data_IF_814524567637
#
_entry.id   IF_814524567637
#
_cell.length_a   1.000
_cell.length_b   1.000
_cell.length_c   1.000
_cell.angle_alpha   90.00
_cell.angle_beta   90.00
_cell.angle_gamma   90.00
#
_symmetry.space_group_name_H-M   'P 1'
#
loop_
_entity.id
_entity.type
_entity.pdbx_description
1 polymer ?
#
# COMPACT_ATOMS: atom_id res chain seq x y z
N UNK A 1 -11.56 -14.49 18.26
CA UNK A 1 -10.97 -15.20 17.47
C UNK A 1 -9.92 -15.49 17.76
N UNK A 2 -9.08 -16.67 17.73
CA UNK A 2 -7.70 -17.24 17.58
C UNK A 2 -6.67 -16.80 16.55
N UNK A 3 -5.56 -15.80 17.16
CA UNK A 3 -4.71 -15.61 15.85
C UNK A 3 -4.16 -16.20 15.16
N UNK A 4 -4.10 -16.43 14.51
CA UNK A 4 -3.41 -17.82 13.09
C UNK A 4 -1.75 -17.06 13.67
N UNK A 5 -1.00 -18.32 13.86
CA UNK A 5 0.57 -17.79 13.90
C UNK A 5 0.85 -18.94 13.10
N UNK A 6 2.08 -18.20 11.99
CA UNK A 6 2.79 -19.47 11.07
C UNK A 6 3.76 -20.17 11.66
N UNK A 7 3.21 -21.63 11.09
CA UNK A 7 4.14 -22.31 11.39
C UNK A 7 5.82 -22.56 10.99
N UNK A 8 5.69 -21.69 9.68
CA UNK A 8 6.43 -21.51 9.45
C UNK A 8 8.07 -20.54 8.96
N UNK A 9 7.52 -19.59 9.33
CA UNK A 9 8.05 -18.48 10.09
C UNK A 9 7.45 -17.51 10.78
N UNK A 10 8.19 -17.08 11.80
CA UNK A 10 7.51 -16.48 12.79
C UNK A 10 8.94 -15.36 13.72
N UNK A 11 8.68 -14.12 12.97
CA UNK A 11 9.49 -12.95 13.46
C UNK A 11 9.85 -12.92 14.60
N UNK A 12 8.94 -12.69 15.38
CA UNK A 12 8.47 -12.07 17.22
C UNK A 12 8.72 -13.42 17.80
N UNK A 13 9.83 -13.15 18.53
CA UNK A 13 10.72 -14.03 19.51
C UNK A 13 9.92 -14.12 20.85
N UNK A 14 8.98 -13.36 21.41
CA UNK A 14 7.66 -13.22 22.29
C UNK A 14 8.98 -12.49 23.55
N UNK A 15 9.85 -12.30 23.27
CA UNK A 15 10.78 -11.57 24.46
C UNK A 15 11.16 -10.50 23.91
N UNK A 16 10.69 -9.30 23.48
CA UNK A 16 10.67 -8.12 22.93
C UNK A 16 11.89 -7.75 21.79
N UNK A 17 11.97 -8.84 21.21
CA UNK A 17 12.88 -9.18 20.15
C UNK A 17 12.32 -9.65 18.97
N UNK A 18 12.71 -9.53 17.84
CA UNK A 18 12.41 -9.89 16.65
C UNK A 18 13.43 -10.34 15.65
N UNK A 19 12.90 -11.46 14.87
CA UNK A 19 14.61 -11.67 13.84
C UNK A 19 13.68 -11.32 12.35
N UNK A 20 14.72 -10.89 11.20
CA UNK A 20 14.48 -10.53 9.81
C UNK A 20 14.46 -11.90 9.02
N UNK A 21 13.66 -11.67 7.96
CA UNK A 21 12.39 -10.40 7.76
C UNK A 21 11.79 -10.16 8.59
N UNK A 22 10.59 -9.40 8.98
CA UNK A 22 9.90 -9.57 9.55
C UNK A 22 8.94 -10.24 8.76
N UNK A 23 8.53 -9.84 7.65
CA UNK A 23 7.89 -10.41 6.87
C UNK A 23 8.56 -11.89 5.96
N UNK A 24 8.27 -13.22 5.90
CA UNK A 24 8.96 -13.34 4.93
C UNK A 24 8.33 -14.09 3.29
N UNK A 25 8.20 -12.95 3.11
CA UNK A 25 7.55 -12.68 1.41
C UNK A 25 7.94 -11.67 0.70
N UNK A 26 7.35 -11.20 -0.41
CA UNK A 26 7.95 -10.41 -1.14
C UNK A 26 6.70 -9.26 -1.25
N UNK A 27 7.39 -8.06 -0.12
CA UNK A 27 6.89 -6.84 -0.05
C UNK A 27 7.53 -5.49 -0.73
N UNK A 28 8.01 -5.54 -1.58
CA UNK A 28 9.11 -4.49 -2.49
C UNK A 28 8.44 -3.09 -2.14
N UNK A 29 9.53 -2.57 -1.85
CA UNK A 29 9.22 -0.53 -1.51
C UNK A 29 8.14 -0.63 -0.73
N UNK A 30 8.18 -0.79 0.16
CA UNK A 30 7.10 -0.77 1.56
C UNK A 30 7.27 0.40 2.00
N UNK A 31 5.76 0.92 2.16
CA UNK A 31 5.74 2.17 3.01
C UNK A 31 4.53 1.79 4.17
N UNK A 32 4.83 2.59 5.05
CA UNK A 32 4.04 2.25 6.25
C UNK A 32 3.49 4.05 6.93
N UNK A 33 2.62 3.85 7.69
CA UNK A 33 1.76 5.36 7.95
C UNK A 33 1.21 4.73 9.11
N UNK A 34 0.99 5.51 10.56
CA UNK A 34 0.60 5.42 12.02
C UNK A 34 -0.27 6.54 12.19
N UNK A 35 -1.17 5.83 12.53
CA UNK A 35 -2.79 6.27 13.04
C UNK A 35 -2.57 5.96 14.52
N UNK A 36 -2.63 6.98 15.13
CA UNK A 36 -2.90 6.14 16.75
C UNK A 36 -1.54 5.30 17.25
N UNK A 37 -1.98 4.36 17.67
CA UNK A 37 -1.40 3.13 18.03
C UNK A 37 -1.49 1.84 16.76
N UNK A 38 -2.07 2.51 15.72
CA UNK A 38 -1.95 1.27 14.38
C UNK A 38 -0.96 1.97 13.70
N UNK A 39 -0.65 0.55 12.75
CA UNK A 39 0.24 0.88 11.85
C UNK A 39 0.14 0.12 10.36
N UNK A 40 -0.48 0.98 9.55
CA UNK A 40 -0.84 0.29 8.36
C UNK A 40 0.46 0.53 7.30
N UNK A 41 0.57 -0.54 6.49
CA UNK A 41 1.66 -0.56 5.49
C UNK A 41 1.22 -1.11 4.05
N UNK A 42 1.25 -0.72 3.23
CA UNK A 42 1.79 -1.42 1.82
C UNK A 42 2.76 -1.19 0.53
N UNK A 43 2.59 -2.03 -0.21
CA UNK A 43 3.78 -2.40 -0.99
C UNK A 43 3.54 -2.30 -2.41
N UNK A 44 4.63 -2.67 -3.08
CA UNK A 44 4.50 -2.58 -4.64
C UNK A 44 4.02 -3.39 -4.87
N UNK A 45 2.42 -3.73 -6.26
CA UNK A 45 1.83 -4.77 -6.34
C UNK A 45 1.80 -5.16 -7.94
N UNK A 46 2.60 -4.28 -8.44
CA UNK A 46 3.10 -4.63 -10.01
C UNK A 46 1.78 -4.89 -10.50
N UNK A 47 1.58 -5.71 -11.80
CA UNK A 47 0.36 -5.93 -12.48
C UNK A 47 -0.46 -7.08 -11.50
N UNK A 48 -0.53 -7.20 -10.35
CA UNK A 48 -1.21 -8.12 -9.58
C UNK A 48 -2.44 -7.69 -9.02
N UNK A 49 -3.30 -8.38 -9.63
CA UNK A 49 -5.20 -7.85 -8.65
C UNK A 49 -5.55 -8.92 -8.10
N UNK A 50 -6.58 -7.97 -6.74
CA UNK A 50 -6.33 -7.08 -6.31
C UNK A 50 -4.86 -6.66 -6.05
N UNK A 51 -4.85 -5.34 -6.37
CA UNK A 51 -3.57 -4.41 -6.10
C UNK A 51 -3.40 -3.87 -4.51
N UNK A 52 -2.07 -3.30 -4.28
CA UNK A 52 -1.68 -2.66 -3.29
C UNK A 52 -2.54 -3.38 -1.84
N UNK A 53 -1.84 -4.66 -1.42
CA UNK A 53 -2.54 -5.08 -0.19
C UNK A 53 -2.19 -3.74 1.28
N UNK A 54 -3.32 -4.27 1.48
CA UNK A 54 -3.31 -3.20 3.08
C UNK A 54 -2.78 -4.34 4.38
N UNK A 55 -1.87 -3.60 4.64
CA UNK A 55 -1.54 -5.12 6.31
C UNK A 55 -1.77 -3.68 7.37
N UNK A 56 -1.86 -4.50 8.13
CA UNK A 56 -1.95 -3.82 9.41
C UNK A 56 -1.22 -4.22 10.67
N UNK A 57 -0.42 -3.78 11.38
CA UNK A 57 0.16 -4.30 12.99
C UNK A 57 -0.14 -2.71 14.19
N UNK A 58 -0.09 -3.92 15.25
CA UNK A 58 0.06 -2.83 16.56
C UNK A 58 1.28 -2.57 16.85
N UNK A 59 2.48 -3.14 16.25
CA UNK A 59 3.97 -3.69 16.87
C UNK A 59 5.54 -3.35 15.55
N UNK A 60 4.58 -3.11 14.59
CA UNK A 60 5.19 -3.34 13.14
C UNK A 60 6.21 -4.64 13.09
N UNK A 61 5.84 -5.81 13.78
CA UNK A 61 6.56 -6.93 14.06
C UNK A 61 5.15 -7.84 13.53
N UNK A 62 4.15 -8.02 14.24
CA UNK A 62 3.38 -8.77 13.43
C UNK A 62 2.08 -8.29 12.91
N UNK A 63 2.15 -8.51 11.46
CA UNK A 63 1.38 -8.02 10.43
C UNK A 63 0.26 -8.96 9.91
N UNK A 64 -0.70 -8.54 9.34
CA UNK A 64 -1.93 -9.36 9.08
C UNK A 64 -2.56 -8.37 7.63
N UNK A 65 -3.00 -8.92 6.60
CA UNK A 65 -3.55 -8.69 5.44
C UNK A 65 -4.98 -8.27 6.23
N UNK A 66 -5.52 -7.15 5.95
CA UNK A 66 -6.70 -6.64 5.81
C UNK A 66 -7.37 -5.74 5.19
N UNK A 67 -7.08 -6.23 3.94
CA UNK A 67 -7.46 -5.98 2.86
C UNK A 67 -6.98 -5.40 1.48
N UNK A 68 -7.47 -4.90 0.58
CA UNK A 68 -6.60 -3.94 -1.25
C UNK A 68 -7.22 -2.90 -1.10
N UNK A 69 -6.41 -2.40 -1.91
CA UNK A 69 -7.12 -1.09 -2.15
C UNK A 69 -7.18 -0.58 -3.52
N UNK A 70 -7.00 -1.79 -4.50
CA UNK A 70 -7.05 -1.66 -6.07
C UNK A 70 -7.85 -2.85 -6.07
N UNK A 71 -9.24 -2.46 -6.90
CA UNK A 71 -9.51 -4.28 -7.94
C UNK A 71 -9.09 -3.74 -9.18
N UNK A 72 -9.07 -2.71 -9.50
CA UNK A 72 -8.95 -2.98 -11.23
C UNK A 72 -8.04 -1.80 -11.26
N UNK A 73 -6.90 -1.87 -12.36
CA UNK A 73 -5.74 -0.76 -12.64
C UNK A 73 -5.73 -0.74 -13.70
N UNK A 74 -5.31 1.09 -14.05
CA UNK A 74 -5.49 1.64 -15.05
C UNK A 74 -4.39 2.39 -15.92
N UNK A 75 -4.70 2.42 -16.91
CA UNK A 75 -6.01 2.52 -17.84
C UNK A 75 -6.38 0.83 -18.44
N UNK A 76 -7.21 0.77 -18.24
CA UNK A 76 -7.99 -0.84 -17.98
C UNK A 76 -7.75 -1.63 -19.17
N UNK A 77 -7.66 -0.58 -20.47
CA UNK A 77 -7.22 -1.01 -21.74
C UNK A 77 -5.92 -1.91 -21.60
N UNK A 78 -4.98 -1.07 -21.38
CA UNK A 78 -3.30 -1.74 -21.23
C UNK A 78 -3.78 -2.76 -20.40
N UNK A 79 -3.96 -3.04 -18.64
CA UNK A 79 -4.45 -3.50 -17.77
C UNK A 79 -5.18 -5.16 -17.67
N UNK A 80 -6.04 -5.29 -19.10
CA UNK A 80 -7.13 -6.20 -19.24
C UNK A 80 -5.81 -7.04 -20.32
N UNK A 81 -4.14 -6.70 -20.36
CA UNK A 81 -3.58 -7.24 -21.17
C UNK A 81 -2.67 -7.90 -20.10
N UNK A 82 -2.13 -8.84 -20.79
CA UNK A 82 -0.71 -9.18 -19.49
C UNK A 82 0.05 -8.46 -19.72
N UNK A 83 0.86 -8.39 -18.45
CA UNK A 83 1.74 -7.04 -17.98
C UNK A 83 3.10 -7.79 -16.79
N UNK A 84 4.23 -7.52 -17.54
CA UNK A 84 5.34 -7.89 -17.19
C UNK A 84 6.21 -7.22 -16.34
N UNK A 85 5.90 -6.98 -14.92
CA UNK A 85 6.11 -6.19 -14.02
C UNK A 85 6.03 -4.90 -13.88
N UNK A 86 5.33 -4.44 -14.91
CA UNK A 86 4.55 -2.95 -15.29
C UNK A 86 2.97 -2.98 -13.76
N UNK A 87 2.68 -1.79 -13.56
CA UNK A 87 1.97 -1.51 -12.80
C UNK A 87 1.85 -0.82 -11.11
N UNK A 88 1.76 -1.41 -10.81
CA UNK A 88 1.66 -0.30 -9.23
C UNK A 88 3.39 -0.36 -8.55
N UNK A 89 3.89 0.44 -8.88
CA UNK A 89 5.38 1.16 -8.01
C UNK A 89 5.45 1.35 -6.87
N UNK A 90 6.65 1.34 -5.77
CA UNK A 90 6.72 2.39 -4.83
C UNK A 90 5.19 3.24 -4.30
N UNK A 91 4.29 2.48 -3.98
CA UNK A 91 3.33 3.22 -3.12
C UNK A 91 3.64 3.92 -2.11
N UNK A 92 2.90 5.52 -1.68
CA UNK A 92 3.14 5.58 -0.63
C UNK A 92 1.26 5.86 0.21
N UNK A 93 1.65 5.51 1.03
CA UNK A 93 0.69 5.79 2.33
C UNK A 93 0.41 6.84 3.10
N UNK A 94 -0.44 7.47 3.65
CA UNK A 94 -0.48 8.82 4.35
C UNK A 94 -1.68 8.87 4.81
N UNK A 95 -2.19 9.45 5.90
CA UNK A 95 -3.35 9.84 6.85
C UNK A 95 -3.70 11.10 6.75
N UNK A 96 -4.30 11.28 6.52
CA UNK A 96 -4.77 12.98 6.24
C UNK A 96 -6.14 13.25 6.91
N UNK A 97 -6.28 14.54 7.35
CA UNK A 97 -7.58 14.88 7.49
C UNK A 97 -8.93 13.40 7.55
N UNK A 98 -8.52 12.81 8.74
CA UNK A 98 -9.47 11.67 8.79
C UNK A 98 -9.76 10.31 7.51
N UNK A 99 -8.60 10.38 6.55
CA UNK A 99 -8.39 9.38 5.57
C UNK A 99 -7.09 9.22 5.22
N UNK A 100 -7.01 8.05 4.60
CA UNK A 100 -6.33 7.38 4.19
C UNK A 100 -5.79 7.48 2.99
N UNK A 101 -4.91 7.64 2.26
CA UNK A 101 -4.18 8.15 0.69
C UNK A 101 -3.27 7.17 0.48
N UNK A 102 -3.73 6.32 -0.68
CA UNK A 102 -2.17 6.12 -1.52
C UNK A 102 -2.16 6.71 -2.50
N UNK A 103 -0.65 7.16 -3.00
CA UNK A 103 -0.64 7.89 -3.94
C UNK A 103 0.81 6.14 -4.62
N UNK A 104 0.54 6.26 -6.12
CA UNK A 104 1.40 5.66 -6.53
C UNK A 104 2.22 6.31 -8.49
N UNK A 105 2.89 6.35 -8.79
CA UNK A 105 3.24 6.65 -10.39
C UNK A 105 3.32 5.34 -11.39
N UNK A 106 2.55 5.61 -12.32
CA UNK A 106 2.75 4.98 -13.43
C UNK A 106 4.18 5.75 -14.65
N UNK A 107 5.16 5.00 -14.97
CA UNK A 107 5.69 5.75 -15.52
C UNK A 107 5.48 6.02 -17.39
N UNK A 108 4.27 5.43 -17.77
CA UNK A 108 3.89 6.04 -18.81
C UNK A 108 2.24 7.01 -18.60
N UNK A 109 1.94 7.11 -17.72
CA UNK A 109 0.59 8.10 -17.51
C UNK A 109 0.51 8.82 -16.96
N UNK A 110 1.50 8.68 -15.64
CA UNK A 110 1.31 9.66 -14.34
C UNK A 110 1.01 9.08 -13.07
N UNK A 111 0.87 10.15 -12.27
CA UNK A 111 0.66 9.81 -10.66
C UNK A 111 -1.21 9.50 -10.64
N UNK A 112 -1.33 8.47 -9.73
CA UNK A 112 -2.72 8.23 -9.50
C UNK A 112 -2.96 8.18 -8.01
N UNK A 113 -3.92 8.12 -7.38
CA UNK A 113 -3.83 8.64 -6.40
C UNK A 113 -5.87 7.58 -5.77
N UNK A 114 -5.65 6.87 -4.68
CA UNK A 114 -6.73 5.82 -4.04
C UNK A 114 -6.65 6.76 -2.43
N UNK A 115 -8.44 6.56 -2.68
CA UNK A 115 -8.50 6.95 -0.90
C UNK A 115 -9.56 6.33 -0.44
N UNK A 116 -9.40 6.51 0.88
CA UNK A 116 -10.32 5.37 2.14
C UNK A 116 -10.83 6.04 3.20
N UNK A 117 -11.89 6.27 3.61
CA UNK A 117 -11.78 6.44 5.36
C UNK A 117 -11.60 5.15 6.44
N UNK A 118 -11.61 3.95 5.69
CA UNK A 118 -11.56 2.45 6.58
C UNK A 118 -10.52 2.11 5.33
N UNK A 119 -9.07 1.58 5.77
CA UNK A 119 -8.23 0.98 5.72
C UNK A 119 -8.36 -0.25 5.11
N UNK A 120 -9.48 -0.53 5.82
CA UNK A 120 -9.89 -2.73 5.80
C UNK A 120 -11.05 -2.75 5.30
N UNK A 121 -11.63 -1.67 4.76
CA UNK A 121 -13.20 -1.47 3.94
C UNK A 121 -12.86 -1.07 1.95
N UNK A 122 -13.49 -0.68 1.72
CA UNK A 122 -13.75 -0.31 0.33
C UNK A 122 -12.70 1.16 -0.03
N UNK A 123 -12.14 1.04 -0.37
CA UNK A 123 -11.34 2.21 -1.48
C UNK A 123 -12.06 2.87 -2.43
N UNK A 124 -11.80 4.18 -3.01
CA UNK A 124 -12.30 4.94 -4.30
C UNK A 124 -11.58 4.36 -5.21
N UNK A 125 -11.96 4.61 -6.54
CA UNK A 125 -11.74 3.87 -7.36
C UNK A 125 -10.28 5.04 -7.92
N UNK A 126 -8.89 4.77 -8.72
CA UNK A 126 -8.05 5.13 -8.78
C UNK A 126 -8.29 6.44 -9.68
N UNK A 127 -8.11 7.44 -9.29
CA UNK A 127 -8.23 9.05 -10.01
C UNK A 127 -6.65 9.27 -10.50
N UNK A 128 -6.16 9.61 -11.72
CA UNK A 128 -4.94 10.29 -12.14
C UNK A 128 -5.08 11.77 -11.98
N UNK A 129 -4.53 12.14 -10.55
CA UNK A 129 -4.02 13.84 -10.24
C UNK A 129 -3.18 14.39 -11.10
N UNK A 130 -2.54 13.55 -11.92
CA UNK A 130 -1.22 14.07 -12.68
C UNK A 130 -0.73 13.14 -13.69
N UNK A 131 -1.32 13.74 -15.18
CA UNK A 131 -0.98 13.35 -16.00
C UNK A 131 0.64 13.79 -16.78
N UNK A 132 1.80 12.70 -16.40
CA UNK A 132 2.77 13.38 -16.66
C UNK A 132 3.68 11.67 -17.39
N UNK A 133 4.93 11.69 -17.60
CA UNK A 133 5.56 10.58 -18.39
C UNK A 133 6.76 10.30 -17.16
N UNK A 134 7.83 9.25 -16.88
CA UNK A 134 8.62 9.25 -15.88
C UNK A 134 8.75 9.44 -14.86
N UNK A 135 7.33 9.47 -14.24
CA UNK A 135 7.32 9.48 -12.83
C UNK A 135 6.91 8.26 -12.06
N UNK A 136 7.74 8.18 -10.88
CA UNK A 136 7.85 6.76 -10.00
C UNK A 136 8.27 7.29 -9.12
N UNK A 137 7.47 6.56 -7.73
CA UNK A 137 7.67 6.64 -6.13
C UNK A 137 7.88 7.51 -5.98
N UNK A 138 6.29 8.28 -6.21
CA UNK A 138 5.78 9.70 -5.57
C UNK A 138 5.05 9.76 -4.00
N UNK A 139 5.57 10.57 -3.03
CA UNK A 139 5.05 10.63 -1.98
C UNK A 139 4.39 12.06 -1.95
N UNK A 140 3.17 12.10 -1.23
CA UNK A 140 2.28 13.32 -1.19
C UNK A 140 2.82 13.93 0.10
N UNK A 141 2.89 15.53 0.36
CA UNK A 141 3.29 16.21 1.35
C UNK A 141 2.06 17.29 0.81
N UNK A 142 1.03 17.56 2.09
CA UNK A 142 0.46 18.36 2.18
C UNK A 142 0.80 20.16 3.18
N UNK A 143 0.78 20.79 2.51
CA UNK A 143 1.27 22.70 3.07
C UNK A 143 -0.49 22.42 4.27
N UNK A 144 0.21 24.05 4.72
CA UNK A 144 -0.95 24.63 5.64
C UNK A 144 -2.05 24.99 5.00
N UNK A 145 -2.33 25.37 3.68
CA UNK A 145 -3.42 25.45 3.19
C UNK A 145 -4.10 24.15 2.99
N UNK A 146 -3.63 22.83 2.76
CA UNK A 146 -4.00 21.54 2.65
C UNK A 146 -3.73 21.11 1.28
N UNK A 147 -3.03 21.67 0.73
CA UNK A 147 -3.00 21.03 -0.74
C UNK A 147 -1.74 20.27 -0.56
N UNK A 148 -1.90 18.94 -1.49
CA UNK A 148 -1.16 17.81 -1.51
C UNK A 148 -0.07 18.61 -3.08
#
# INVERSE_FOLDING_TARGET
AQSYVSQVWVSDLGNGKYKNPVLDADYSDPDVCRVGDDYYMTSSSFACIPALQILHSKDMVNWRIIGTAIERLLPEERFSQMQHGNGVWAPSIRYHQGEFYIYYGDPDTGIYMVKSKDPAGKWDNPVLVKAAKGIIDTCPLWDEDGNA
#
